data_IF_485896503990
#
_entry.id   IF_485896503990
#
_cell.length_a   1.000
_cell.length_b   1.000
_cell.length_c   1.000
_cell.angle_alpha   90.00
_cell.angle_beta   90.00
_cell.angle_gamma   90.00
#
_symmetry.space_group_name_H-M   'P 1'
#
loop_
_entity.id
_entity.type
_entity.pdbx_description
1 polymer ?
#
# COMPACT_ATOMS: atom_id res chain seq x y z
N UNK A 1 6.62 16.25 -1.30
CA UNK A 1 6.39 14.76 -1.81
C UNK A 1 6.99 14.18 -3.58
N UNK A 2 7.42 13.37 -3.99
CA UNK A 2 7.42 13.57 -4.96
C UNK A 2 6.67 12.09 -5.70
N UNK A 3 5.24 12.04 -6.70
CA UNK A 3 4.98 10.89 -7.09
C UNK A 3 5.79 10.55 -8.73
N UNK A 4 5.68 9.72 -8.40
CA UNK A 4 6.58 8.84 -10.17
C UNK A 4 5.70 7.40 -10.35
N UNK A 5 5.66 7.64 -11.83
CA UNK A 5 4.93 7.17 -12.34
C UNK A 5 5.73 5.66 -12.91
N UNK A 6 5.65 4.81 -12.47
CA UNK A 6 6.29 3.46 -12.54
C UNK A 6 6.05 2.54 -13.63
N UNK A 7 5.10 2.92 -14.57
CA UNK A 7 5.19 2.53 -15.64
C UNK A 7 6.18 3.47 -17.08
N UNK A 8 6.73 4.51 -16.63
CA UNK A 8 7.58 5.02 -17.83
C UNK A 8 8.61 5.35 -16.95
N UNK A 9 9.31 5.15 -15.75
CA UNK A 9 10.25 5.77 -15.23
C UNK A 9 10.67 4.82 -13.80
N UNK A 10 12.26 4.15 -13.73
CA UNK A 10 12.54 3.75 -12.23
C UNK A 10 12.70 4.74 -11.23
N UNK A 11 11.60 4.21 -9.86
CA UNK A 11 11.45 5.18 -8.98
C UNK A 11 12.64 5.13 -8.16
N UNK A 12 13.62 3.78 -8.30
CA UNK A 12 14.95 3.72 -7.64
C UNK A 12 15.98 5.25 -7.91
N UNK A 13 15.52 6.03 -9.03
CA UNK A 13 16.28 7.13 -9.85
C UNK A 13 15.32 8.06 -8.97
N UNK A 14 14.23 7.85 -7.94
CA UNK A 14 14.00 9.12 -7.38
C UNK A 14 14.20 8.64 -6.45
N UNK A 15 14.41 7.72 -5.47
CA UNK A 15 14.39 7.32 -4.29
C UNK A 15 15.57 6.58 -3.51
N UNK A 16 16.48 6.77 -2.73
CA UNK A 16 17.68 6.38 -2.50
C UNK A 16 17.88 6.56 -0.54
N UNK A 17 18.60 6.01 -0.02
CA UNK A 17 18.67 5.47 1.43
C UNK A 17 17.15 6.44 2.18
N UNK A 18 16.27 5.51 1.94
CA UNK A 18 14.86 5.64 2.32
C UNK A 18 14.94 4.99 3.87
N UNK A 19 14.53 5.63 5.14
CA UNK A 19 14.32 4.53 6.09
C UNK A 19 13.55 3.55 5.98
N UNK A 20 12.60 3.87 5.30
CA UNK A 20 11.24 2.98 5.22
C UNK A 20 10.85 2.73 4.39
N UNK A 21 9.90 1.78 3.62
CA UNK A 21 9.81 1.45 2.21
C UNK A 21 8.20 0.71 2.91
N UNK A 22 7.20 1.08 2.42
CA UNK A 22 5.79 0.81 2.75
C UNK A 22 5.29 -0.40 1.18
N UNK A 23 4.96 -1.44 1.20
CA UNK A 23 5.19 -2.41 0.43
C UNK A 23 3.74 -2.72 0.30
N UNK A 24 3.41 -2.22 -1.13
CA UNK A 24 1.67 -2.83 -1.06
C UNK A 24 1.56 -3.39 -2.62
N UNK A 25 2.67 -3.82 -2.90
CA UNK A 25 2.60 -4.40 -4.76
C UNK A 25 3.44 -5.63 -4.48
N UNK A 26 4.04 -6.07 -3.72
CA UNK A 26 4.83 -7.26 -3.75
C UNK A 26 5.95 -7.63 -4.97
N UNK A 27 6.36 -8.88 -5.06
CA UNK A 27 7.34 -9.42 -6.50
C UNK A 27 8.04 -8.36 -6.96
N UNK A 28 8.49 -7.98 -8.21
CA UNK A 28 9.83 -7.62 -8.52
C UNK A 28 9.85 -6.10 -7.69
N UNK A 29 8.70 -5.53 -7.49
CA UNK A 29 8.67 -4.07 -6.98
C UNK A 29 9.22 -3.96 -5.67
N UNK A 30 9.02 -5.24 -4.85
CA UNK A 30 9.66 -5.25 -3.70
C UNK A 30 11.13 -5.63 -3.60
N UNK A 31 11.38 -6.56 -4.72
CA UNK A 31 12.93 -6.79 -4.86
C UNK A 31 13.60 -5.27 -4.73
N UNK A 32 13.04 -4.49 -6.11
CA UNK A 32 13.79 -3.18 -6.47
C UNK A 32 13.95 -2.44 -5.05
N UNK A 33 12.39 -2.36 -4.46
CA UNK A 33 12.56 -1.67 -3.42
C UNK A 33 13.74 -2.16 -1.93
N UNK A 34 13.61 -2.55 -2.29
CA UNK A 34 14.95 -3.12 -0.83
C UNK A 34 16.25 -2.99 -1.38
N UNK A 35 16.66 -2.13 -2.24
CA UNK A 35 17.93 -1.39 -2.84
C UNK A 35 18.03 -0.05 -2.80
N UNK A 36 16.87 0.42 -2.78
CA UNK A 36 16.96 2.08 -2.24
C UNK A 36 16.51 2.16 -0.67
N UNK A 37 16.65 1.20 0.15
CA UNK A 37 16.58 1.64 1.72
C UNK A 37 18.63 1.57 1.54
N UNK A 38 18.57 2.40 2.99
CA UNK A 38 19.48 2.85 3.53
C UNK A 38 20.08 1.76 4.45
N UNK A 39 21.39 1.38 4.74
CA UNK A 39 21.65 0.57 5.95
C UNK A 39 20.86 0.63 7.27
N UNK A 40 20.35 -0.81 7.48
CA UNK A 40 19.28 -0.51 9.05
C UNK A 40 17.83 -0.38 8.46
N UNK A 41 17.76 -0.10 7.59
CA UNK A 41 16.49 0.50 7.19
C UNK A 41 15.24 -0.95 6.71
N UNK A 42 14.09 -0.72 6.74
CA UNK A 42 13.11 -1.56 6.63
C UNK A 42 12.01 -1.55 5.42
N UNK A 43 11.70 -2.88 5.39
CA UNK A 43 10.59 -2.24 4.28
C UNK A 43 9.17 -3.12 5.26
N UNK A 44 8.22 -2.61 4.95
CA UNK A 44 7.18 -3.70 5.40
C UNK A 44 5.73 -3.66 4.54
N UNK A 45 5.91 -4.68 3.92
CA UNK A 45 4.87 -5.71 2.71
C UNK A 45 3.54 -5.66 3.92
N UNK A 46 2.33 -5.15 3.23
CA UNK A 46 0.92 -6.34 3.26
C UNK A 46 0.50 -6.97 2.47
N UNK A 47 1.44 -7.10 1.78
CA UNK A 47 1.05 -8.22 0.36
C UNK A 47 1.71 -9.33 0.35
N UNK A 48 2.75 -9.58 1.75
CA UNK A 48 3.73 -10.47 2.18
C UNK A 48 5.21 -10.29 1.51
N UNK A 49 6.21 -11.29 1.85
CA UNK A 49 7.52 -11.17 1.77
C UNK A 49 7.87 -12.09 0.41
N UNK A 50 8.78 -11.33 -0.29
CA UNK A 50 9.27 -12.38 -1.52
C UNK A 50 10.33 -13.03 -0.77
N UNK A 51 11.55 -14.01 -1.44
CA UNK A 51 12.45 -14.54 -1.19
C UNK A 51 13.37 -13.98 -0.80
N UNK A 52 13.36 -13.05 -1.40
CA UNK A 52 14.86 -11.44 -1.55
C UNK A 52 14.42 -10.86 0.01
N UNK A 53 12.99 -10.35 0.07
CA UNK A 53 12.42 -9.79 1.51
C UNK A 53 12.91 -10.75 2.54
N UNK A 54 12.53 -12.12 2.68
CA UNK A 54 13.11 -12.93 3.57
C UNK A 54 14.40 -12.69 4.27
N UNK A 55 14.99 -12.95 2.80
CA UNK A 55 16.43 -12.95 3.22
C UNK A 55 17.57 -11.81 2.53
N UNK A 56 17.45 -10.34 2.79
CA UNK A 56 17.79 -9.47 2.33
C UNK A 56 19.70 -9.57 2.32
N UNK A 57 20.38 -9.68 1.15
CA UNK A 57 21.20 -9.72 0.58
C UNK A 57 22.29 -8.47 1.44
N UNK A 58 21.57 -7.71 1.80
CA UNK A 58 21.87 -6.11 2.47
C UNK A 58 21.75 -6.06 4.17
N UNK A 59 22.40 -5.48 4.36
CA UNK A 59 22.16 -5.03 5.97
C UNK A 59 20.84 -4.34 6.76
N UNK A 60 19.48 -4.57 6.16
CA UNK A 60 18.13 -3.88 5.80
C UNK A 60 17.28 -5.23 6.48
N UNK A 61 16.57 -4.69 6.77
CA UNK A 61 15.36 -5.29 7.35
C UNK A 61 13.79 -5.51 6.61
N UNK A 62 13.28 -6.45 6.60
CA UNK A 62 11.97 -7.12 5.97
C UNK A 62 10.83 -7.35 6.70
N UNK A 63 9.62 -6.95 6.97
CA UNK A 63 8.69 -7.65 8.07
C UNK A 63 7.74 -7.43 6.85
N UNK A 64 6.38 -8.35 7.23
CA UNK A 64 4.89 -8.54 6.31
C UNK A 64 4.47 -8.42 7.87
N UNK A 65 3.56 -7.31 7.59
CA UNK A 65 2.17 -7.00 8.87
C UNK A 65 0.62 -7.52 7.92
N UNK A 66 0.16 -8.12 8.69
CA UNK A 66 -1.33 -8.69 8.48
C UNK A 66 -2.08 -7.90 9.34
N UNK A 67 -3.32 -7.24 8.93
CA UNK A 67 -4.52 -6.22 9.30
C UNK A 67 -4.90 -6.88 11.20
N UNK A 68 -4.71 -6.27 11.93
CA UNK A 68 -5.02 -6.97 13.17
C UNK A 68 -6.70 -5.79 13.49
N UNK A 69 -7.81 -6.02 13.34
CA UNK A 69 -8.57 -5.15 13.94
C UNK A 69 -8.28 -4.40 14.94
N UNK A 70 -8.41 -3.38 15.59
CA UNK A 70 -7.84 -2.39 16.67
C UNK A 70 -9.00 -1.51 16.63
N UNK A 71 -9.62 -1.48 18.10
CA UNK A 71 -11.09 -0.31 18.04
C UNK A 71 -10.23 1.10 18.43
N UNK A 72 -9.04 1.53 18.96
CA UNK A 72 -8.70 2.19 19.34
C UNK A 72 -8.16 3.23 18.78
N UNK A 73 -7.24 2.19 17.44
CA UNK A 73 -6.82 2.58 16.20
C UNK A 73 -7.73 3.23 15.46
N UNK A 74 -8.94 2.76 15.04
CA UNK A 74 -9.73 2.96 14.43
C UNK A 74 -10.93 4.19 14.92
N UNK A 75 -10.93 4.74 16.26
CA UNK A 75 -11.31 5.87 16.46
C UNK A 75 -10.33 6.81 16.28
N UNK A 76 -8.98 6.95 16.24
CA UNK A 76 -7.76 7.65 16.13
C UNK A 76 -8.12 8.28 14.50
N UNK A 77 -8.22 7.03 13.70
CA UNK A 77 -8.68 7.50 12.39
C UNK A 77 -10.09 8.02 12.28
N UNK A 78 -11.00 7.68 13.16
CA UNK A 78 -12.13 8.30 13.21
C UNK A 78 -11.90 9.66 13.40
N UNK A 79 -11.15 10.50 14.33
CA UNK A 79 -10.99 11.76 14.68
C UNK A 79 -10.03 12.42 13.69
N UNK A 80 -9.27 11.83 12.93
CA UNK A 80 -8.20 12.24 11.77
C UNK A 80 -9.41 12.77 11.09
N UNK A 81 -10.50 11.78 10.51
CA UNK A 81 -11.40 12.24 9.65
C UNK A 81 -12.29 13.18 10.22
N UNK A 82 -12.47 13.27 10.84
CA UNK A 82 -13.71 14.18 11.42
C UNK A 82 -13.40 15.66 11.45
N UNK A 83 -11.75 15.40 11.95
CA UNK A 83 -11.20 17.55 11.97
C UNK A 83 -10.30 17.49 10.50
N UNK A 84 -10.96 16.66 9.32
CA UNK A 84 -10.51 17.22 7.79
C UNK A 84 -9.17 16.83 8.04
N UNK A 85 -8.35 15.90 8.49
CA UNK A 85 -6.91 15.49 7.95
C UNK A 85 -6.80 14.23 6.90
N UNK A 86 -7.71 13.22 7.07
CA UNK A 86 -7.82 12.56 6.30
C UNK A 86 -9.15 12.62 5.64
N UNK A 87 -8.63 12.36 4.36
CA UNK A 87 -9.80 12.52 3.25
C UNK A 87 -9.93 11.33 2.93
N UNK A 88 -11.25 9.87 3.14
CA UNK A 88 -11.26 9.05 2.70
C UNK A 88 -11.79 9.34 0.54
N UNK A 89 -10.77 8.82 0.25
CA UNK A 89 -11.61 9.16 -1.48
C UNK A 89 -12.46 7.57 -1.56
N UNK A 90 -14.15 8.00 -1.98
CA UNK A 90 -15.00 6.45 -2.51
C UNK A 90 -14.80 6.97 -3.79
N UNK A 91 -14.40 6.05 -4.88
CA UNK A 91 -14.75 6.29 -6.09
C UNK A 91 -15.48 6.18 -6.70
N UNK A 92 -16.10 5.03 -6.48
CA UNK A 92 -17.05 4.15 -7.24
C UNK A 92 -18.08 3.63 -5.75
N UNK A 93 -19.07 3.44 -5.95
CA UNK A 93 -20.67 3.06 -5.12
C UNK A 93 -21.15 1.93 -6.24
N UNK A 94 -21.55 0.89 -5.80
CA UNK A 94 -22.46 -0.21 -5.98
C UNK A 94 -22.98 -0.92 -5.11
N UNK A 95 -24.49 -0.81 -5.62
CA UNK A 95 -25.30 -1.71 -4.68
C UNK A 95 -25.04 -2.87 -4.33
N UNK A 96 -25.34 -3.62 -3.63
CA UNK A 96 -25.14 -5.45 -3.41
C UNK A 96 -24.77 -5.95 -4.58
N UNK A 97 -26.23 -6.13 -4.98
CA UNK A 97 -26.41 -6.93 -6.39
C UNK A 97 -25.72 -6.94 -7.79
N UNK A 98 -24.76 -5.40 -7.89
CA UNK A 98 -23.57 -5.15 -8.75
C UNK A 98 -22.50 -5.85 -8.05
N UNK A 99 -22.30 -6.47 -7.09
CA UNK A 99 -20.87 -6.94 -6.46
C UNK A 99 -19.75 -7.37 -7.44
N UNK A 100 -20.70 -8.22 -8.78
CA UNK A 100 -19.47 -8.95 -10.08
C UNK A 100 -19.26 -7.30 -10.38
N UNK A 101 -19.83 -6.20 -10.69
CA UNK A 101 -19.32 -4.93 -11.44
C UNK A 101 -18.41 -4.24 -10.18
N UNK A 102 -18.28 -4.28 -9.51
CA UNK A 102 -17.30 -3.51 -8.11
C UNK A 102 -16.17 -4.66 -8.31
N UNK A 103 -15.93 -5.77 -8.33
CA UNK A 103 -14.78 -6.55 -8.75
C UNK A 103 -14.23 -6.66 -9.88
N UNK A 104 -14.85 -6.77 -11.16
CA UNK A 104 -13.78 -5.80 -12.18
C UNK A 104 -13.69 -4.74 -12.38
N UNK A 105 -13.99 -3.87 -11.72
CA UNK A 105 -13.59 -2.49 -11.75
C UNK A 105 -12.40 -2.39 -10.60
N UNK A 106 -12.25 -2.97 -9.63
CA UNK A 106 -10.92 -3.52 -8.92
C UNK A 106 -10.17 -4.22 -9.25
N UNK A 107 -10.42 -4.91 -10.73
CA UNK A 107 -9.39 -5.79 -11.13
C UNK A 107 -8.55 -4.69 -12.38
N UNK A 108 -9.01 -3.94 -13.00
CA UNK A 108 -8.72 -3.23 -13.46
C UNK A 108 -7.34 -2.53 -13.06
N UNK A 109 -7.41 -2.96 -11.59
CA UNK A 109 -6.08 -1.84 -11.34
C UNK A 109 -5.78 -0.34 -11.53
N UNK A 110 -6.74 0.11 -11.67
CA UNK A 110 -6.78 1.68 -12.07
C UNK A 110 -7.86 2.62 -11.48
N UNK A 111 -8.41 1.77 -10.41
CA UNK A 111 -9.34 2.48 -9.44
C UNK A 111 -8.41 3.57 -8.40
N UNK A 112 -8.58 4.89 -8.40
CA UNK A 112 -7.93 6.39 -7.60
C UNK A 112 -9.05 6.15 -6.21
N UNK A 113 -8.75 5.44 -5.46
CA UNK A 113 -9.66 5.32 -4.16
C UNK A 113 -10.16 3.94 -3.30
N UNK A 114 -11.51 4.52 -2.84
CA UNK A 114 -12.09 2.63 -2.35
C UNK A 114 -13.50 2.95 -3.24
N UNK A 115 -13.53 1.47 -3.48
CA UNK A 115 -14.66 0.99 -3.92
C UNK A 115 -15.93 1.08 -2.68
N UNK A 116 -16.93 1.33 -2.78
CA UNK A 116 -17.72 1.12 -1.69
C UNK A 116 -18.98 -0.21 -2.17
N UNK A 117 -19.46 -1.09 -1.47
CA UNK A 117 -20.89 -2.12 -1.44
C UNK A 117 -21.99 -1.51 -0.62
N UNK A 118 -22.92 -1.08 -1.47
CA UNK A 118 -24.12 -0.13 -0.18
C UNK A 118 -25.16 -1.00 0.10
N UNK A 119 -25.55 -1.59 0.98
CA UNK A 119 -26.41 -2.36 1.32
C UNK A 119 -27.15 -2.13 1.73
N UNK A 120 -28.45 -1.78 1.67
CA UNK A 120 -29.54 -1.38 1.90
C UNK A 120 -30.52 -2.45 2.98
#
# INVERSE_FOLDING_TARGET
DVPVDYRTQNFENFASDVDVVLDPIGGDTQVRSLQTLKEGGILVSIVGLTSEGRNPSRNVRATSILVQPNSGQLSEIGGLIQNGIINPIVSYRFPLEQAPLAHEQSQTRRTRGKIVIEVD
#
